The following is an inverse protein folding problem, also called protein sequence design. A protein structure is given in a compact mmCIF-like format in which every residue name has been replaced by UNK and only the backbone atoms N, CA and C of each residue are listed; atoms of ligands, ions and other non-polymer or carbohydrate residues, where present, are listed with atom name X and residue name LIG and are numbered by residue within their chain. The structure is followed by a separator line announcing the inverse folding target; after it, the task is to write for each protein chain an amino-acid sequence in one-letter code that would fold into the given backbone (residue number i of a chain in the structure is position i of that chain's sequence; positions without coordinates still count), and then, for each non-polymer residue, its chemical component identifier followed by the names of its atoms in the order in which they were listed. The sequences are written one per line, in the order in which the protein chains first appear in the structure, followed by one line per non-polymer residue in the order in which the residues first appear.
data_IF_869795123438
#
_entry.id   IF_869795123438
#
_cell.length_a   1.000
_cell.length_b   1.000
_cell.length_c   1.000
_cell.angle_alpha   90.00
_cell.angle_beta   90.00
_cell.angle_gamma   90.00
#
_symmetry.space_group_name_H-M   'P 1'
#
loop_
_entity.id
_entity.type
_entity.pdbx_description
1 polymer ?
#
# COMPACT_ATOMS: atom_id res chain seq x y z
N UNK A 1 -2.87 -44.17 25.25
CA UNK A 1 -2.92 -43.31 25.57
C UNK A 1 -2.59 -42.59 23.74
N UNK A 2 -3.94 -41.77 23.32
CA UNK A 2 -3.17 -41.51 21.76
C UNK A 2 -2.99 -39.60 21.75
N UNK A 3 -1.73 -39.22 21.66
CA UNK A 3 -1.35 -38.14 21.56
C UNK A 3 -1.97 -37.70 20.39
N UNK A 4 -2.51 -36.78 20.16
CA UNK A 4 -3.14 -35.75 18.59
C UNK A 4 -1.84 -34.76 18.57
N UNK A 5 -1.28 -35.31 17.72
CA UNK A 5 -0.16 -34.26 16.71
C UNK A 5 -0.53 -32.81 16.21
N UNK A 6 -0.38 -32.10 17.15
CA UNK A 6 -0.58 -30.50 16.19
C UNK A 6 0.12 -30.45 15.26
N UNK A 7 -0.48 -29.89 14.02
CA UNK A 7 0.53 -29.42 13.06
C UNK A 7 1.48 -27.70 13.47
N UNK A 8 2.64 -28.61 13.05
CA UNK A 8 3.92 -27.73 13.34
C UNK A 8 3.58 -26.56 12.69
N UNK A 9 2.99 -25.31 12.63
CA UNK A 9 3.36 -24.62 12.10
C UNK A 9 4.47 -23.83 11.64
N UNK A 10 5.32 -24.25 10.69
CA UNK A 10 6.79 -23.45 10.49
C UNK A 10 6.25 -22.43 8.89
N UNK A 11 5.77 -21.40 9.69
CA UNK A 11 6.35 -20.23 8.74
C UNK A 11 7.50 -20.08 8.41
N UNK A 12 8.04 -20.78 7.14
CA UNK A 12 9.01 -20.70 6.48
C UNK A 12 9.34 -19.47 5.59
N UNK A 13 9.42 -18.78 6.01
CA UNK A 13 10.18 -17.38 5.43
C UNK A 13 11.51 -17.76 4.89
N UNK A 14 11.03 -18.44 3.57
CA UNK A 14 12.69 -18.26 2.47
C UNK A 14 13.34 -17.16 2.37
N UNK A 15 14.31 -16.68 2.56
CA UNK A 15 14.98 -15.48 1.86
C UNK A 15 15.48 -16.00 0.48
N UNK A 16 14.53 -15.81 -0.22
CA UNK A 16 15.21 -15.51 -1.75
C UNK A 16 15.84 -14.96 -2.13
N UNK A 17 17.62 -15.10 -2.15
CA UNK A 17 18.48 -14.14 -2.68
C UNK A 17 18.38 -14.38 -3.88
N UNK A 18 17.61 -13.77 -4.49
CA UNK A 18 17.67 -13.04 -6.15
C UNK A 18 18.04 -11.67 -6.31
N UNK A 19 19.12 -11.28 -6.55
CA UNK A 19 18.98 -9.93 -7.10
C UNK A 19 18.39 -9.79 -8.51
N UNK A 20 16.86 -9.16 -8.34
CA UNK A 20 16.28 -9.35 -9.22
C UNK A 20 16.68 -7.47 -10.04
N UNK A 21 16.88 -8.09 -11.52
CA UNK A 21 17.25 -6.59 -12.47
C UNK A 21 15.96 -5.71 -12.57
N UNK A 22 16.72 -4.49 -12.43
CA UNK A 22 16.12 -3.17 -12.34
C UNK A 22 14.71 -2.64 -13.44
N UNK A 23 14.69 -3.70 -14.53
CA UNK A 23 13.55 -3.98 -15.34
C UNK A 23 12.11 -4.44 -15.08
N UNK A 24 12.25 -5.40 -14.73
CA UNK A 24 11.21 -5.99 -14.54
C UNK A 24 10.11 -5.89 -12.96
N UNK A 25 9.59 -4.91 -13.43
CA UNK A 25 8.82 -3.93 -12.26
C UNK A 25 7.25 -4.28 -12.81
N UNK A 26 6.69 -5.93 -12.13
CA UNK A 26 5.87 -5.87 -11.84
C UNK A 26 5.35 -4.63 -10.74
N UNK A 27 4.24 -4.18 -11.18
CA UNK A 27 3.46 -3.21 -10.10
C UNK A 27 3.97 -3.98 -8.50
N UNK A 28 5.00 -2.64 -8.14
CA UNK A 28 5.22 -2.96 -6.47
C UNK A 28 4.19 -2.97 -5.85
N UNK A 29 3.18 -4.14 -4.99
CA UNK A 29 1.78 -3.90 -4.64
C UNK A 29 2.31 -3.67 -3.39
N UNK A 30 2.08 -2.02 -3.23
CA UNK A 30 1.82 -0.90 -2.55
C UNK A 30 0.52 -0.90 -1.55
N UNK A 31 0.89 -1.82 -0.19
CA UNK A 31 -0.15 -2.00 0.72
C UNK A 31 -0.45 -0.42 1.14
N UNK A 32 -1.41 0.22 1.06
CA UNK A 32 -1.40 1.66 1.24
C UNK A 32 -1.69 2.01 2.91
N UNK A 33 -2.00 0.82 3.36
CA UNK A 33 -2.05 1.45 4.67
C UNK A 33 -0.95 0.99 6.00
N UNK A 34 0.43 0.83 4.73
CA UNK A 34 1.26 0.62 5.24
C UNK A 34 2.09 1.76 4.92
N UNK A 35 3.22 2.17 6.21
CA UNK A 35 4.22 3.53 6.43
C UNK A 35 5.19 2.79 5.35
N UNK A 36 5.43 3.88 4.14
CA UNK A 36 6.65 3.39 3.34
C UNK A 36 7.65 3.37 3.97
N UNK A 37 7.89 4.38 4.68
CA UNK A 37 9.19 4.60 5.34
C UNK A 37 9.50 3.82 7.17
N UNK A 38 8.15 3.43 7.73
CA UNK A 38 8.62 2.50 8.76
C UNK A 38 7.91 1.05 8.97
N UNK A 39 7.24 0.57 7.90
CA UNK A 39 6.34 -0.09 7.94
C UNK A 39 5.40 -0.69 8.86
N UNK A 40 5.15 0.98 9.51
CA UNK A 40 3.67 0.92 10.29
C UNK A 40 2.57 0.53 9.70
N UNK A 41 1.93 -0.08 10.30
CA UNK A 41 0.15 0.28 10.32
C UNK A 41 -0.53 1.25 10.44
N UNK A 42 -1.34 1.10 9.24
CA UNK A 42 -2.19 2.45 9.61
C UNK A 42 -3.48 2.24 9.39
N UNK A 43 -4.83 2.88 9.88
CA UNK A 43 -5.95 2.61 10.10
C UNK A 43 -7.11 3.69 9.03
N UNK A 44 -7.65 3.61 8.25
CA UNK A 44 -8.86 4.47 7.91
C UNK A 44 -9.65 4.68 8.99
N UNK A 45 -9.81 5.69 9.24
CA UNK A 45 -10.14 6.47 10.57
C UNK A 45 -11.72 7.58 10.22
N UNK A 46 -11.68 7.84 8.91
CA UNK A 46 -13.04 8.35 8.46
C UNK A 46 -13.20 8.37 7.01
N UNK A 47 -14.09 8.44 6.48
CA UNK A 47 -14.85 8.65 4.72
C UNK A 47 -15.06 10.34 4.69
N UNK A 48 -14.99 10.83 3.53
CA UNK A 48 -15.48 12.24 3.36
C UNK A 48 -15.79 12.60 1.95
N UNK A 49 -17.34 12.21 1.99
CA UNK A 49 -17.96 12.61 0.42
C UNK A 49 -18.13 13.80 0.18
N UNK A 50 -17.91 14.95 0.89
CA UNK A 50 -18.43 16.05 0.64
C UNK A 50 -17.04 17.19 0.44
N UNK A 51 -17.16 17.58 -1.20
CA UNK A 51 -15.96 18.08 -1.75
C UNK A 51 -15.37 19.58 -0.53
N UNK A 52 -16.93 20.17 0.15
CA UNK A 52 -16.14 21.17 0.67
C UNK A 52 -15.59 21.09 1.66
N UNK A 53 -15.40 19.97 2.76
CA UNK A 53 -14.95 19.46 3.86
C UNK A 53 -13.50 18.81 3.24
N UNK A 54 -13.35 18.58 2.18
CA UNK A 54 -11.89 17.99 1.18
C UNK A 54 -11.06 19.50 1.12
N UNK A 55 -11.59 20.59 0.75
CA UNK A 55 -11.15 22.10 0.72
C UNK A 55 -10.67 22.59 1.83
N UNK A 56 -11.65 22.28 2.73
CA UNK A 56 -10.83 22.49 4.46
C UNK A 56 -9.94 21.83 4.87
N UNK A 57 -9.78 20.67 4.39
CA UNK A 57 -8.53 20.10 4.92
C UNK A 57 -7.53 20.73 4.01
N UNK A 58 -7.23 20.81 2.84
CA UNK A 58 -6.35 20.82 1.80
C UNK A 58 -6.06 21.91 2.15
N UNK A 59 -6.81 23.26 2.59
CA UNK A 59 -6.39 24.55 2.30
C UNK A 59 -5.76 24.70 4.38
N UNK A 60 -6.06 24.08 4.96
CA UNK A 60 -5.11 24.03 6.51
C UNK A 60 -4.18 23.60 6.26
N UNK A 61 -3.77 22.50 5.51
CA UNK A 61 -2.32 21.83 4.99
C UNK A 61 -1.66 22.75 4.05
N UNK A 62 -2.19 23.71 3.33
CA UNK A 62 -1.22 24.13 2.49
C UNK A 62 -1.03 23.49 0.85
N UNK A 63 -1.82 22.70 1.15
CA UNK A 63 -2.80 22.00 -0.42
C UNK A 63 -3.14 22.71 -1.69
N UNK A 64 -2.73 22.09 -3.12
CA UNK A 64 -3.64 22.69 -3.65
C UNK A 64 -5.05 21.94 -3.61
N UNK A 65 -6.53 22.98 -3.41
CA UNK A 65 -7.38 21.88 -3.45
C UNK A 65 -7.79 21.47 -5.38
N UNK A 66 -7.71 22.18 -6.30
CA UNK A 66 -8.03 21.45 -7.48
C UNK A 66 -7.52 20.12 -7.57
N UNK A 67 -8.24 19.00 -8.56
CA UNK A 67 -8.18 18.06 -8.47
C UNK A 67 -7.38 17.76 -9.95
N UNK A 68 -6.24 17.06 -9.46
CA UNK A 68 -5.36 16.76 -10.44
C UNK A 68 -5.78 16.40 -12.11
N UNK A 69 -5.03 16.66 -12.86
CA UNK A 69 -6.18 16.37 -14.59
C UNK A 69 -5.76 15.13 -14.32
N UNK A 70 -7.31 14.13 -14.62
CA UNK A 70 -6.77 12.33 -15.04
C UNK A 70 -6.21 12.04 -16.29
N UNK A 71 -4.74 11.64 -16.18
CA UNK A 71 -4.32 11.15 -17.16
C UNK A 71 -4.74 9.81 -18.23
N UNK A 72 -4.45 9.78 -19.03
CA UNK A 72 -4.53 8.11 -19.26
C UNK A 72 -4.19 6.81 -18.64
N UNK A 73 -4.11 5.67 -18.32
CA UNK A 73 -3.61 5.29 -17.42
C UNK A 73 -2.21 4.30 -18.57
N UNK A 74 -1.24 5.01 -17.70
CA UNK A 74 0.10 4.31 -18.79
C UNK A 74 0.22 3.02 -19.16
N UNK A 75 0.36 2.74 -20.36
CA UNK A 75 0.55 1.57 -20.92
C UNK A 75 1.40 0.80 -20.27
N UNK A 76 1.54 -0.65 -20.22
CA UNK A 76 2.73 -1.84 -19.70
C UNK A 76 3.73 -1.02 -20.03
N UNK A 77 4.90 -0.94 -19.30
CA UNK A 77 6.22 -0.91 -19.41
C UNK A 77 6.65 -1.85 -20.67
N UNK A 78 7.17 -1.79 -21.38
CA UNK A 78 7.81 -2.54 -22.73
C UNK A 78 8.76 -3.48 -22.49
#
# INVERSE_FOLDING_TARGET
MPVIEHPKNGLLVSPVLGVKDPCDATSAEVFPLICPHCGAAKRLIAFISFSSDIHKILGHIGADPEAPRITPARGPPP
#
